data_IF_436567281219
#
_entry.id   IF_436567281219
#
_cell.length_a   1.000
_cell.length_b   1.000
_cell.length_c   1.000
_cell.angle_alpha   90.00
_cell.angle_beta   90.00
_cell.angle_gamma   90.00
#
_symmetry.space_group_name_H-M   'P 1'
#
loop_
_entity.id
_entity.type
_entity.pdbx_description
1 polymer ?
#
# COMPACT_ATOMS: atom_id res chain seq x y z
N UNK A 1 -28.99 18.51 -31.21
CA UNK A 1 -29.21 16.84 -31.76
C UNK A 1 -28.46 15.98 -30.51
N UNK A 2 -27.59 15.95 -29.91
CA UNK A 2 -26.89 14.89 -29.03
C UNK A 2 -27.74 15.38 -27.55
N UNK A 3 -27.41 16.36 -27.20
CA UNK A 3 -28.53 17.48 -26.08
C UNK A 3 -29.75 16.61 -25.78
N UNK A 4 -30.78 16.98 -27.59
CA UNK A 4 -31.80 16.61 -27.26
C UNK A 4 -32.67 15.18 -27.14
N UNK A 5 -31.52 14.68 -27.93
CA UNK A 5 -31.75 12.34 -27.82
C UNK A 5 -30.83 12.15 -26.51
N UNK A 6 -30.16 12.82 -25.85
CA UNK A 6 -30.18 12.50 -23.90
C UNK A 6 -31.37 13.11 -23.20
N UNK A 7 -31.63 14.32 -23.38
CA UNK A 7 -32.68 14.81 -22.69
C UNK A 7 -34.05 13.88 -22.46
N UNK A 8 -34.05 13.11 -23.70
CA UNK A 8 -35.04 11.92 -23.71
C UNK A 8 -34.74 10.57 -22.97
N UNK A 9 -33.36 10.62 -22.23
CA UNK A 9 -32.89 9.65 -21.54
C UNK A 9 -32.29 9.86 -20.49
N UNK A 10 -32.72 10.53 -19.27
CA UNK A 10 -32.51 11.28 -18.19
C UNK A 10 -31.27 10.30 -17.80
N UNK A 11 -30.98 8.75 -17.31
CA UNK A 11 -30.05 8.39 -16.74
C UNK A 11 -28.80 7.94 -17.41
N UNK A 12 -28.92 8.17 -18.80
CA UNK A 12 -27.76 8.02 -19.81
C UNK A 12 -27.07 9.85 -19.93
N UNK A 13 -27.74 10.67 -19.10
CA UNK A 13 -27.37 11.97 -19.25
C UNK A 13 -26.76 12.19 -17.56
N UNK A 14 -27.33 11.56 -16.60
CA UNK A 14 -26.98 11.42 -15.24
C UNK A 14 -25.28 10.70 -15.28
N UNK A 15 -25.08 9.67 -16.30
CA UNK A 15 -23.99 8.65 -16.47
C UNK A 15 -22.86 9.72 -17.25
N UNK A 16 -23.81 9.96 -18.05
CA UNK A 16 -22.89 11.21 -18.92
C UNK A 16 -22.31 12.25 -18.12
N UNK A 17 -22.85 12.66 -17.56
CA UNK A 17 -22.57 14.23 -16.76
C UNK A 17 -21.87 13.55 -15.03
N UNK A 18 -21.70 12.70 -14.65
CA UNK A 18 -20.88 11.55 -13.45
C UNK A 18 -19.41 11.26 -14.09
N UNK A 19 -19.75 10.73 -15.28
CA UNK A 19 -18.22 10.75 -16.38
C UNK A 19 -17.30 11.84 -16.72
N UNK A 20 -18.07 12.54 -17.27
CA UNK A 20 -17.60 13.83 -17.89
C UNK A 20 -17.34 15.12 -17.41
N UNK A 21 -18.60 15.43 -16.22
CA UNK A 21 -18.27 16.58 -15.38
C UNK A 21 -17.78 16.09 -13.88
N UNK A 22 -18.11 14.90 -13.65
CA UNK A 22 -17.63 14.79 -12.09
C UNK A 22 -16.37 13.99 -12.30
N UNK A 23 -16.35 12.94 -13.31
CA UNK A 23 -15.01 11.99 -13.17
C UNK A 23 -14.83 11.02 -12.28
N UNK A 24 -16.24 10.74 -12.09
CA UNK A 24 -16.76 9.15 -11.31
C UNK A 24 -17.34 8.30 -12.44
N UNK A 25 -16.42 7.03 -11.51
CA UNK A 25 -17.16 5.78 -12.04
C UNK A 25 -17.92 5.23 -10.58
N UNK A 26 -18.84 4.90 -11.57
CA UNK A 26 -20.18 3.42 -10.53
C UNK A 26 -18.76 2.79 -9.59
N UNK A 27 -19.52 3.01 -8.59
CA UNK A 27 -18.29 1.58 -8.04
C UNK A 27 -18.97 0.59 -8.27
N UNK A 28 -18.39 -0.68 -8.34
CA UNK A 28 -18.71 -1.86 -8.00
C UNK A 28 -18.69 -2.29 -6.54
N UNK A 29 -20.48 -2.62 -5.98
CA UNK A 29 -20.62 -3.31 -4.48
C UNK A 29 -19.29 -4.29 -4.14
N UNK A 30 -19.14 -5.54 -5.34
CA UNK A 30 -18.35 -6.83 -5.05
C UNK A 30 -16.90 -5.95 -4.75
N UNK A 31 -15.99 -5.12 -5.59
CA UNK A 31 -14.64 -4.72 -5.47
C UNK A 31 -14.53 -4.01 -4.05
N UNK A 32 -15.42 -3.82 -2.99
CA UNK A 32 -15.23 -3.61 -2.03
C UNK A 32 -14.81 -4.31 -0.86
N UNK A 33 -15.41 -5.83 -1.37
CA UNK A 33 -15.50 -6.72 -0.14
C UNK A 33 -13.94 -7.37 -0.33
N UNK A 34 -13.89 -7.58 -1.69
CA UNK A 34 -12.53 -7.99 -2.00
C UNK A 34 -11.51 -7.40 -2.05
N UNK A 35 -11.27 -5.55 -1.95
CA UNK A 35 -10.48 -4.83 -1.93
C UNK A 35 -10.06 -4.83 -0.03
N UNK A 36 -11.21 -4.83 0.97
CA UNK A 36 -11.26 -5.40 1.76
C UNK A 36 -10.00 -6.19 2.87
N UNK A 37 -10.25 -7.47 2.00
CA UNK A 37 -9.99 -8.31 2.41
C UNK A 37 -8.24 -8.37 1.34
N UNK A 38 -8.16 -8.09 0.84
CA UNK A 38 -6.79 -8.09 0.08
C UNK A 38 -5.67 -7.25 0.83
N UNK A 39 -6.40 -5.89 1.11
CA UNK A 39 -5.44 -5.03 1.74
C UNK A 39 -5.44 -5.83 3.26
N UNK A 40 -6.30 -6.40 4.15
CA UNK A 40 -6.74 -6.86 5.39
C UNK A 40 -5.20 -8.02 4.84
N UNK A 41 -5.56 -9.26 4.56
CA UNK A 41 -4.48 -10.10 4.15
C UNK A 41 -2.91 -9.48 3.98
N UNK A 42 -3.03 -8.48 3.20
CA UNK A 42 -1.96 -7.86 3.05
C UNK A 42 -0.81 -6.88 3.27
N UNK A 43 -2.07 -6.59 4.89
CA UNK A 43 -0.92 -6.52 6.19
C UNK A 43 -0.45 -7.23 6.96
N UNK A 44 -1.32 -8.12 7.19
CA UNK A 44 -1.22 -9.26 8.24
C UNK A 44 0.19 -9.72 7.55
N UNK A 45 0.31 -10.40 6.10
CA UNK A 45 1.86 -11.05 5.54
C UNK A 45 2.43 -10.01 5.60
N UNK A 46 2.47 -8.58 5.80
CA UNK A 46 3.45 -7.48 5.58
C UNK A 46 3.76 -7.13 7.04
N UNK A 47 3.32 -7.48 8.01
CA UNK A 47 3.22 -7.23 9.32
C UNK A 47 4.15 -8.47 9.97
N UNK A 48 4.27 -9.79 9.53
CA UNK A 48 4.99 -10.93 10.20
C UNK A 48 6.24 -10.94 9.65
N UNK A 49 6.45 -10.36 8.75
CA UNK A 49 7.63 -10.32 7.92
C UNK A 49 8.97 -9.74 9.11
N UNK A 50 8.96 -8.56 10.05
CA UNK A 50 9.88 -7.80 11.07
C UNK A 50 9.36 -8.63 11.97
N UNK A 51 8.42 -9.40 12.40
CA UNK A 51 8.13 -9.78 14.17
C UNK A 51 8.83 -11.28 13.48
N UNK A 52 9.12 -11.89 12.36
CA UNK A 52 9.03 -13.14 11.93
C UNK A 52 10.74 -13.61 13.38
N UNK A 53 11.75 -12.68 13.09
CA UNK A 53 13.09 -13.37 13.75
C UNK A 53 12.59 -13.00 15.05
N UNK A 54 11.75 -12.59 15.73
CA UNK A 54 11.54 -12.88 17.19
C UNK A 54 10.35 -14.09 17.74
N UNK A 55 10.18 -14.54 16.83
CA UNK A 55 9.13 -15.90 17.13
C UNK A 55 10.49 -17.31 17.37
N UNK A 56 11.59 -16.90 16.98
CA UNK A 56 13.04 -18.39 17.04
C UNK A 56 14.10 -17.96 17.87
N UNK A 57 13.99 -16.47 18.11
CA UNK A 57 15.42 -15.89 18.74
C UNK A 57 14.76 -15.23 20.04
N UNK A 58 15.47 -15.89 20.98
CA UNK A 58 15.03 -15.55 22.91
C UNK A 58 15.80 -14.10 23.28
N UNK A 59 17.12 -13.88 22.62
CA UNK A 59 17.60 -12.50 22.62
C UNK A 59 17.05 -11.78 21.63
N UNK A 60 16.72 -10.26 22.47
CA UNK A 60 16.01 -9.55 21.51
C UNK A 60 16.86 -8.76 20.86
N UNK A 61 18.32 -8.77 21.38
CA UNK A 61 19.16 -7.86 20.60
C UNK A 61 19.53 -8.40 19.20
N UNK A 62 20.01 -9.86 19.37
CA UNK A 62 20.67 -10.36 18.03
C UNK A 62 18.77 -10.74 17.15
N UNK A 63 18.28 -11.04 17.93
CA UNK A 63 16.41 -11.01 17.09
C UNK A 63 15.89 -9.27 15.96
N UNK A 64 16.51 -8.37 16.57
CA UNK A 64 16.56 -7.23 16.50
C UNK A 64 17.60 -7.00 15.05
N UNK A 65 18.38 -7.25 15.17
CA UNK A 65 19.75 -7.07 13.59
C UNK A 65 19.41 -8.01 13.06
N UNK A 66 18.56 -9.45 12.92
CA UNK A 66 18.26 -10.24 11.76
C UNK A 66 16.75 -9.73 11.36
N UNK A 67 15.86 -8.67 12.04
CA UNK A 67 14.66 -8.37 11.64
C UNK A 67 15.00 -6.70 10.97
N UNK A 68 15.32 -6.66 11.10
CA UNK A 68 16.23 -5.33 10.26
C UNK A 68 16.70 -5.53 8.72
N UNK A 69 17.60 -6.60 8.76
CA UNK A 69 17.93 -6.95 7.53
C UNK A 69 17.06 -7.95 6.77
N UNK A 70 15.98 -8.25 7.14
CA UNK A 70 14.78 -9.13 6.68
C UNK A 70 13.97 -8.66 6.19
N UNK A 71 13.65 -6.92 7.14
CA UNK A 71 12.63 -5.76 6.66
C UNK A 71 13.07 -4.79 5.65
N UNK A 72 14.58 -4.87 5.52
CA UNK A 72 15.08 -4.07 4.86
C UNK A 72 14.95 -4.68 3.26
N UNK A 73 15.44 -6.06 3.29
CA UNK A 73 15.00 -6.72 1.48
C UNK A 73 13.78 -6.42 1.06
N UNK A 74 12.56 -6.95 2.69
CA UNK A 74 11.43 -7.08 1.88
C UNK A 74 10.69 -5.50 1.77
N UNK A 75 11.29 -4.27 1.96
CA UNK A 75 10.73 -3.06 1.56
C UNK A 75 11.48 -2.93 -0.02
N UNK A 76 12.76 -3.35 0.19
CA UNK A 76 13.54 -3.23 -1.53
C UNK A 76 12.73 -4.24 -2.40
N UNK A 77 12.24 -5.43 -2.12
CA UNK A 77 11.57 -6.02 -3.12
C UNK A 77 10.07 -5.34 -3.22
N UNK A 78 9.29 -5.27 -2.03
CA UNK A 78 7.80 -4.41 -2.22
C UNK A 78 7.99 -3.04 -3.25
N UNK A 79 8.88 -2.56 -2.96
CA UNK A 79 8.95 -1.12 -3.67
C UNK A 79 9.78 -1.26 -5.26
N UNK A 80 10.43 -2.69 -5.30
CA UNK A 80 10.98 -2.86 -7.11
C UNK A 80 9.60 -3.24 -7.70
N UNK A 81 8.66 -4.43 -6.98
CA UNK A 81 7.28 -4.96 -7.43
C UNK A 81 6.26 -3.41 -7.60
N UNK A 82 5.86 -2.91 -6.55
CA UNK A 82 5.48 -1.68 -6.30
C UNK A 82 5.38 -0.88 -8.30
N UNK A 83 7.35 -0.36 -8.19
CA UNK A 83 7.46 0.74 -9.44
C UNK A 83 7.50 -0.06 -10.70
N UNK A 84 7.36 -1.44 -11.08
CA UNK A 84 7.15 -2.15 -12.02
C UNK A 84 5.44 -2.13 -12.09
N UNK A 85 4.58 -2.52 -11.30
CA UNK A 85 3.13 -2.15 -11.63
C UNK A 85 2.94 -1.16 -11.38
N UNK A 86 3.11 0.63 -10.90
CA UNK A 86 3.00 1.72 -11.43
C UNK A 86 2.99 2.59 -12.33
N UNK A 87 4.48 1.90 -12.70
CA UNK A 87 4.93 2.44 -14.36
C UNK A 87 6.34 2.98 -13.75
N UNK A 88 6.81 3.39 -12.77
CA UNK A 88 7.60 3.92 -11.92
C UNK A 88 9.14 3.34 -11.82
N UNK A 89 10.22 4.23 -12.28
CA UNK A 89 11.40 3.52 -12.51
C UNK A 89 11.96 2.40 -11.26
N UNK A 90 11.51 0.92 -11.11
CA UNK A 90 11.64 -0.05 -10.24
C UNK A 90 12.62 0.19 -9.00
N UNK A 91 13.89 0.30 -9.21
CA UNK A 91 14.78 0.82 -7.84
C UNK A 91 14.83 1.96 -7.51
N UNK A 92 14.32 3.34 -8.21
CA UNK A 92 14.03 4.34 -7.59
C UNK A 92 12.97 3.98 -6.77
N UNK A 93 11.69 3.41 -6.87
CA UNK A 93 10.56 2.57 -6.14
C UNK A 93 10.82 1.92 -4.73
N UNK A 94 11.66 1.28 -5.00
CA UNK A 94 12.58 0.29 -4.31
C UNK A 94 13.51 0.86 -3.18
N UNK A 95 14.46 2.07 -3.86
CA UNK A 95 15.10 2.54 -2.68
C UNK A 95 14.33 3.50 -1.73
N UNK A 96 13.17 3.98 -2.87
CA UNK A 96 12.28 5.20 -1.98
C UNK A 96 11.61 4.50 -0.87
N UNK A 97 10.92 3.16 -0.83
CA UNK A 97 10.10 2.13 0.25
C UNK A 97 11.00 1.96 1.26
N UNK A 98 11.71 1.54 0.41
CA UNK A 98 13.21 0.91 1.47
C UNK A 98 13.63 2.48 2.78
N UNK A 99 13.82 3.88 2.28
CA UNK A 99 14.09 4.66 2.67
C UNK A 99 13.02 5.14 3.77
N UNK A 100 11.87 5.17 3.24
CA UNK A 100 10.92 5.84 4.19
C UNK A 100 11.12 5.43 4.94
N UNK A 101 10.48 3.61 5.20
CA UNK A 101 10.23 2.78 5.63
C UNK A 101 11.68 2.33 6.97
N UNK A 102 12.75 2.61 7.02
CA UNK A 102 13.95 3.08 7.80
C UNK A 102 13.64 4.01 8.56
N UNK A 103 13.46 5.09 8.00
CA UNK A 103 13.35 6.35 8.29
C UNK A 103 12.16 5.85 9.26
N UNK A 104 10.74 5.74 9.12
CA UNK A 104 10.03 5.49 10.13
C UNK A 104 10.39 4.57 11.30
N UNK A 105 11.31 3.25 10.88
CA UNK A 105 11.40 2.87 12.23
C UNK A 105 12.82 3.35 12.99
N UNK A 106 13.28 3.75 12.14
CA UNK A 106 14.48 4.53 13.33
C UNK A 106 13.74 6.06 14.10
N UNK A 107 12.70 6.55 13.49
CA UNK A 107 12.32 7.61 14.03
C UNK A 107 11.66 6.98 15.78
N UNK A 108 10.68 5.65 15.34
CA UNK A 108 10.31 4.98 16.27
C UNK A 108 10.86 4.18 17.58
N UNK A 109 12.07 3.95 16.90
CA UNK A 109 13.28 3.42 17.69
C UNK A 109 13.92 4.47 18.87
N UNK A 110 14.13 5.73 18.27
CA UNK A 110 14.66 6.64 19.10
C UNK A 110 13.41 7.35 19.93
N UNK A 111 12.01 8.01 19.63
CA UNK A 111 11.08 7.88 20.73
C UNK A 111 11.17 6.48 21.69
N UNK A 112 11.31 5.09 21.14
CA UNK A 112 10.68 4.45 22.09
C UNK A 112 12.42 4.42 23.46
N UNK A 113 13.97 4.61 23.02
CA UNK A 113 14.46 5.05 23.54
C UNK A 113 14.55 6.26 24.66
N UNK A 114 14.05 7.29 24.04
CA UNK A 114 13.87 8.63 24.83
C UNK A 114 13.14 8.22 26.19
N UNK A 115 12.22 7.77 26.07
CA UNK A 115 10.82 7.13 26.87
C UNK A 115 11.46 6.25 27.93
N UNK A 116 12.03 4.91 27.44
CA UNK A 116 12.63 3.67 27.84
C UNK A 116 13.97 4.06 28.88
#
# INVERSE_FOLDING_TARGET
PIVKALSTRPQAWVDFMMRFELGLEKPDPRRAFTSALTIAGAYIVGGIIPLFPYLFSPEARNALLFSIAVTLIALLVFGFVKGHFTGVKPIRSALQTMLIGGLAAAAAFGIARTIS
#
